data_IF_778736581672
#
_entry.id   IF_778736581672
#
_cell.length_a   1.000
_cell.length_b   1.000
_cell.length_c   1.000
_cell.angle_alpha   90.00
_cell.angle_beta   90.00
_cell.angle_gamma   90.00
#
_symmetry.space_group_name_H-M   'P 1'
#
loop_
_entity.id
_entity.type
_entity.pdbx_description
1 polymer ?
#
# COMPACT_ATOMS: atom_id res chain seq x y z
N UNK A 1 25.18 -9.10 -21.15
CA UNK A 1 24.20 -8.95 -22.56
C UNK A 1 23.47 -10.52 -23.09
N UNK A 2 24.00 -11.99 -22.83
CA UNK A 2 23.96 -13.51 -22.96
C UNK A 2 22.30 -13.85 -22.23
N UNK A 3 22.01 -13.04 -21.52
CA UNK A 3 20.78 -13.06 -20.60
C UNK A 3 19.58 -13.02 -21.51
N UNK A 4 19.75 -11.65 -21.98
CA UNK A 4 18.69 -10.79 -23.05
C UNK A 4 18.45 -11.89 -24.35
N UNK A 5 19.49 -12.23 -25.02
CA UNK A 5 18.91 -13.29 -26.10
C UNK A 5 18.38 -14.28 -25.99
N UNK A 6 18.31 -15.30 -25.20
CA UNK A 6 18.13 -16.37 -24.88
C UNK A 6 16.41 -16.12 -24.71
N UNK A 7 16.15 -14.88 -23.76
CA UNK A 7 14.83 -14.57 -23.72
C UNK A 7 13.88 -14.15 -24.92
N UNK A 8 14.56 -13.62 -25.87
CA UNK A 8 14.19 -13.13 -27.51
C UNK A 8 13.96 -14.18 -28.23
N UNK A 9 15.09 -15.43 -28.04
CA UNK A 9 15.03 -16.35 -28.84
C UNK A 9 13.70 -17.29 -28.59
N UNK A 10 13.43 -17.30 -27.24
CA UNK A 10 12.02 -18.08 -26.48
C UNK A 10 10.65 -17.37 -27.02
N UNK A 11 10.69 -16.39 -27.38
CA UNK A 11 9.70 -15.69 -27.71
C UNK A 11 9.28 -15.30 -29.36
N UNK A 12 10.01 -15.82 -29.81
CA UNK A 12 10.12 -15.87 -31.56
C UNK A 12 10.01 -17.29 -31.53
N UNK A 13 10.41 -18.69 -31.20
CA UNK A 13 9.49 -19.53 -31.18
C UNK A 13 8.14 -19.80 -31.48
N UNK A 14 7.60 -18.99 -30.46
CA UNK A 14 6.39 -19.41 -30.21
C UNK A 14 5.70 -18.51 -31.41
N UNK A 15 5.80 -17.41 -31.97
CA UNK A 15 5.05 -17.28 -33.08
C UNK A 15 4.61 -17.48 -34.26
N UNK A 16 5.85 -18.62 -34.48
CA UNK A 16 6.20 -19.32 -36.21
C UNK A 16 4.80 -20.71 -36.36
N UNK A 17 3.53 -20.78 -35.18
CA UNK A 17 3.43 -22.15 -35.66
C UNK A 17 1.85 -22.65 -36.12
N UNK A 18 1.09 -20.89 -36.76
CA UNK A 18 0.04 -20.81 -37.29
C UNK A 18 0.37 -20.97 -38.46
N UNK A 19 -0.02 -21.85 -38.69
CA UNK A 19 0.13 -22.65 -40.08
C UNK A 19 -1.66 -22.44 -40.65
N UNK A 20 -2.04 -22.20 -41.09
CA UNK A 20 -3.61 -22.58 -41.81
C UNK A 20 -3.64 -23.85 -42.41
N UNK A 21 -4.33 -25.06 -41.51
CA UNK A 21 -4.66 -26.11 -41.97
C UNK A 21 -5.88 -26.14 -43.05
N UNK A 22 -5.60 -26.63 -44.33
CA UNK A 22 -6.18 -26.95 -45.23
C UNK A 22 -6.88 -28.31 -44.96
N UNK A 23 -8.22 -28.66 -44.38
CA UNK A 23 -8.41 -29.54 -44.54
C UNK A 23 -9.53 -30.51 -45.72
N UNK A 24 -8.86 -31.56 -46.07
CA UNK A 24 -9.50 -32.11 -46.86
C UNK A 24 -10.58 -33.32 -46.15
N UNK A 25 -12.10 -33.50 -46.79
CA UNK A 25 -12.85 -34.03 -45.85
C UNK A 25 -12.73 -35.67 -46.05
N UNK A 26 -11.87 -36.18 -45.08
CA UNK A 26 -12.95 -37.32 -44.33
C UNK A 26 -12.36 -37.29 -42.60
N UNK A 27 -12.87 -36.70 -42.36
CA UNK A 27 -12.87 -36.38 -40.44
C UNK A 27 -11.29 -36.31 -40.10
N UNK A 28 -11.05 -34.98 -40.23
CA UNK A 28 -9.89 -33.76 -39.64
C UNK A 28 -10.22 -33.10 -37.93
N UNK A 29 -10.24 -33.54 -37.22
CA UNK A 29 -10.31 -33.22 -36.25
C UNK A 29 -9.38 -31.96 -35.88
N UNK A 30 -9.34 -30.39 -35.60
CA UNK A 30 -8.51 -29.33 -35.37
C UNK A 30 -9.21 -28.90 -33.98
N UNK A 31 -7.69 -28.16 -33.62
CA UNK A 31 -7.88 -27.97 -31.98
C UNK A 31 -7.37 -26.54 -32.22
N UNK A 32 -7.48 -25.35 -31.12
CA UNK A 32 -7.14 -24.27 -31.01
C UNK A 32 -6.93 -24.24 -29.67
N UNK A 33 -5.65 -23.72 -29.17
CA UNK A 33 -5.53 -22.91 -27.69
C UNK A 33 -6.15 -21.41 -27.32
N UNK A 34 -6.92 -21.32 -26.36
CA UNK A 34 -7.16 -20.01 -26.23
C UNK A 34 -6.69 -19.40 -24.60
N UNK A 35 -6.23 -18.47 -24.25
CA UNK A 35 -5.58 -18.41 -23.41
C UNK A 35 -6.13 -16.79 -22.87
N UNK A 36 -6.46 -16.79 -21.55
CA UNK A 36 -6.47 -15.53 -20.73
C UNK A 36 -5.76 -15.09 -19.61
N UNK A 37 -5.22 -13.95 -19.30
CA UNK A 37 -4.67 -13.60 -18.56
C UNK A 37 -5.13 -12.84 -17.49
N UNK A 38 -5.58 -13.45 -16.38
CA UNK A 38 -6.05 -12.41 -15.28
C UNK A 38 -4.97 -11.83 -13.87
N UNK A 39 -5.56 -10.78 -13.93
CA UNK A 39 -4.08 -9.89 -13.41
C UNK A 39 -4.85 -9.67 -11.90
N UNK A 40 -4.21 -9.04 -10.15
CA UNK A 40 -4.58 -8.33 -9.67
C UNK A 40 -4.77 -7.47 -9.70
N UNK A 41 -6.07 -6.49 -9.30
CA UNK A 41 -6.10 -5.10 -9.52
C UNK A 41 -6.92 -4.49 -8.23
N UNK A 42 -6.20 -3.50 -7.46
CA UNK A 42 -6.28 -3.49 -6.14
C UNK A 42 -6.42 -1.19 -5.92
N UNK A 43 -7.40 -1.07 -5.43
CA UNK A 43 -6.74 0.62 -5.16
C UNK A 43 -7.19 1.03 -3.84
N UNK A 44 -6.41 1.28 -2.79
CA UNK A 44 -6.08 1.50 -1.27
C UNK A 44 -6.59 3.14 -1.49
N UNK A 45 -7.94 3.68 -0.40
CA UNK A 45 -8.07 5.07 -0.48
C UNK A 45 -6.82 5.91 0.41
N UNK A 46 -6.01 6.83 0.43
CA UNK A 46 -5.56 7.56 1.83
C UNK A 46 -5.53 9.11 1.55
N UNK A 47 -6.10 9.63 2.18
CA UNK A 47 -6.10 10.98 2.17
C UNK A 47 -5.14 11.62 1.62
N UNK A 48 -4.87 12.69 0.72
CA UNK A 48 -3.81 13.49 1.00
C UNK A 48 -3.13 14.67 2.60
N UNK A 49 -4.10 14.94 2.95
CA UNK A 49 -4.20 15.08 4.37
C UNK A 49 -5.28 14.96 5.36
N UNK A 50 -5.44 14.74 6.76
CA UNK A 50 -5.97 14.65 7.61
C UNK A 50 -5.98 16.22 8.91
N UNK A 51 -6.90 16.48 9.47
CA UNK A 51 -6.98 17.43 10.45
C UNK A 51 -7.17 16.85 11.94
N UNK A 52 -6.39 16.53 12.59
CA UNK A 52 -6.64 15.95 13.68
C UNK A 52 -7.49 16.83 14.42
N UNK A 53 -7.48 18.07 14.75
CA UNK A 53 -8.98 18.70 14.84
C UNK A 53 -10.09 18.24 14.46
N UNK A 54 -10.32 17.81 13.51
CA UNK A 54 -11.49 17.76 12.90
C UNK A 54 -12.04 16.16 13.22
N UNK A 55 -11.01 15.42 13.46
CA UNK A 55 -11.22 13.97 14.10
C UNK A 55 -10.26 12.99 14.31
N UNK A 56 -10.49 12.10 15.01
CA UNK A 56 -9.25 11.89 16.16
C UNK A 56 -8.92 10.38 15.64
N UNK A 57 -9.35 9.94 14.05
CA UNK A 57 -9.34 8.92 13.51
C UNK A 57 -9.33 8.75 11.73
N UNK A 58 -7.86 8.17 11.37
CA UNK A 58 -8.13 8.15 9.95
C UNK A 58 -8.46 6.29 9.59
N UNK A 59 -8.78 6.20 8.51
CA UNK A 59 -9.42 4.75 8.62
C UNK A 59 -9.27 4.31 7.08
N UNK A 60 -8.45 3.40 6.93
CA UNK A 60 -8.18 2.63 5.35
C UNK A 60 -8.98 1.97 5.06
N UNK A 61 -9.40 2.54 3.40
CA UNK A 61 -10.55 1.70 2.78
C UNK A 61 -9.87 1.80 1.41
N UNK A 62 -10.36 0.77 0.86
CA UNK A 62 -10.28 0.31 -0.84
C UNK A 62 -11.44 0.78 -1.82
N UNK A 63 -11.28 0.86 -3.23
CA UNK A 63 -12.54 1.46 -3.93
C UNK A 63 -12.57 -0.35 -4.83
N UNK A 64 -11.82 -0.96 -4.88
CA UNK A 64 -11.49 -2.53 -5.39
C UNK A 64 -10.25 -3.05 -5.08
N UNK A 65 -11.02 -4.40 -4.68
CA UNK A 65 -9.82 -5.15 -4.24
C UNK A 65 -10.09 -6.86 -4.59
N UNK A 66 -9.58 -6.75 -6.05
CA UNK A 66 -9.52 -7.89 -6.24
C UNK A 66 -8.10 -8.47 -7.07
N UNK A 67 -7.78 -9.39 -6.17
CA UNK A 67 -6.14 -9.85 -5.57
C UNK A 67 -5.58 -11.52 -5.71
N UNK A 68 -7.40 -12.13 -5.85
CA UNK A 68 -6.86 -13.43 -5.74
C UNK A 68 -6.81 -14.14 -4.64
N UNK A 69 -7.31 -15.34 -4.18
CA UNK A 69 -7.33 -15.96 -2.84
C UNK A 69 -5.81 -16.32 -2.91
N UNK A 70 -5.41 -15.74 -1.95
CA UNK A 70 -4.49 -16.52 -0.96
C UNK A 70 -3.26 -15.00 -1.06
N UNK A 71 -3.59 -14.43 -1.63
CA UNK A 71 -2.97 -13.10 -1.33
C UNK A 71 -3.41 -12.19 -0.16
N UNK A 72 -2.82 -11.14 0.02
CA UNK A 72 -2.93 -10.20 0.68
C UNK A 72 -2.44 -8.71 0.02
N UNK A 73 -3.35 -7.84 0.48
CA UNK A 73 -2.08 -6.43 0.24
C UNK A 73 -1.98 -5.73 1.54
N UNK A 74 -0.68 -5.58 1.80
CA UNK A 74 -0.29 -4.95 3.48
C UNK A 74 -0.03 -4.07 3.20
N UNK A 75 -0.15 -3.39 4.14
CA UNK A 75 0.06 -1.61 4.33
C UNK A 75 1.16 -1.75 5.57
N UNK A 76 2.04 -0.77 5.40
CA UNK A 76 3.25 -0.87 6.81
C UNK A 76 3.64 0.96 6.43
N UNK A 77 3.99 1.54 7.46
CA UNK A 77 4.61 2.37 7.71
C UNK A 77 5.96 2.26 7.52
N UNK A 78 6.25 3.11 6.27
CA UNK A 78 7.75 3.59 5.82
C UNK A 78 8.04 4.48 6.85
N UNK A 79 8.90 3.67 7.84
CA UNK A 79 9.88 4.13 8.98
C UNK A 79 11.02 5.16 8.52
N UNK A 80 11.68 5.02 7.75
CA UNK A 80 13.17 5.85 7.14
C UNK A 80 12.68 6.89 6.73
N UNK A 81 11.54 7.08 6.14
CA UNK A 81 11.07 8.16 5.55
C UNK A 81 10.39 8.87 6.45
N UNK A 82 9.43 8.06 7.37
CA UNK A 82 8.36 9.02 8.12
C UNK A 82 9.14 9.87 9.66
N UNK A 83 10.07 8.60 10.55
CA UNK A 83 10.26 9.00 11.50
C UNK A 83 11.88 9.90 11.23
N UNK A 84 11.87 10.65 12.26
CA UNK A 84 13.81 11.80 12.41
C UNK A 84 14.66 10.76 13.39
N UNK A 85 15.73 11.20 13.04
CA UNK A 85 16.79 10.61 13.56
C UNK A 85 16.05 10.51 15.71
N UNK A 86 16.35 9.06 15.89
CA UNK A 86 15.71 9.13 17.15
C UNK A 86 14.16 7.91 17.32
N UNK A 87 14.00 7.92 16.14
CA UNK A 87 12.29 6.65 15.79
C UNK A 87 11.49 8.26 16.24
N UNK A 88 11.45 9.34 16.62
CA UNK A 88 10.42 10.04 16.27
C UNK A 88 9.84 10.63 15.59
N UNK A 89 8.08 10.63 15.52
CA UNK A 89 7.30 11.59 14.81
C UNK A 89 7.52 13.13 15.05
N UNK A 90 7.25 13.32 14.63
CA UNK A 90 7.16 15.18 14.47
C UNK A 90 6.14 16.07 14.01
N UNK A 91 5.70 16.74 14.12
CA UNK A 91 4.39 17.82 13.57
C UNK A 91 5.50 19.01 13.95
N UNK A 92 6.07 19.92 12.60
CA UNK A 92 6.38 20.96 12.60
C UNK A 92 5.69 22.07 12.11
N UNK A 93 6.23 23.49 12.68
CA UNK A 93 5.59 24.43 12.26
C UNK A 93 7.23 25.29 11.32
N UNK A 94 6.98 25.83 9.99
CA UNK A 94 7.80 26.71 9.49
C UNK A 94 9.08 26.16 9.36
N UNK A 95 8.86 24.86 8.58
CA UNK A 95 9.82 23.40 8.52
C UNK A 95 10.52 23.72 7.51
N UNK A 96 12.25 23.60 7.71
CA UNK A 96 12.90 24.23 7.03
C UNK A 96 13.89 25.35 7.51
N UNK A 97 13.09 26.51 8.21
CA UNK A 97 13.68 27.68 8.41
C UNK A 97 14.43 27.86 9.70
N UNK A 98 15.10 28.98 9.94
CA UNK A 98 15.85 29.45 11.36
C UNK A 98 14.48 29.24 12.51
N UNK A 99 13.36 29.57 12.35
CA UNK A 99 12.22 29.62 13.10
C UNK A 99 11.39 28.10 13.42
N UNK A 100 11.78 27.04 12.79
CA UNK A 100 11.53 25.81 13.10
C UNK A 100 11.28 25.66 14.62
N UNK A 101 9.62 25.33 14.64
CA UNK A 101 9.15 24.68 15.77
C UNK A 101 8.45 23.04 15.80
N UNK A 102 8.68 22.12 16.50
CA UNK A 102 8.45 20.58 16.57
C UNK A 102 7.73 20.78 18.21
N UNK A 103 6.62 19.41 17.87
CA UNK A 103 5.69 18.87 18.44
C UNK A 103 5.70 17.70 18.40
N UNK A 104 6.54 16.63 19.24
CA UNK A 104 6.23 15.19 19.08
C UNK A 104 5.12 14.90 19.18
N UNK A 105 4.71 13.75 18.32
CA UNK A 105 3.64 13.29 17.91
C UNK A 105 3.86 11.52 18.13
N UNK A 106 2.82 10.87 19.15
CA UNK A 106 2.46 9.91 18.63
C UNK A 106 1.52 8.89 17.74
N UNK A 107 2.18 8.27 16.63
CA UNK A 107 1.02 7.50 15.80
C UNK A 107 0.84 6.19 16.33
N UNK A 108 -0.74 6.13 16.57
CA UNK A 108 -0.85 4.58 17.35
C UNK A 108 -1.64 4.21 16.15
N UNK A 109 -1.87 2.76 16.16
CA UNK A 109 -2.97 1.82 15.59
C UNK A 109 -4.22 0.97 15.76
N UNK A 110 -4.94 0.69 15.35
CA UNK A 110 -6.26 0.35 15.60
C UNK A 110 -6.86 -0.95 14.52
N UNK A 111 -8.02 -1.23 15.34
CA UNK A 111 -9.05 -1.97 14.57
C UNK A 111 -9.97 -1.03 14.15
N UNK A 112 -10.80 -0.93 12.95
CA UNK A 112 -11.95 0.03 12.47
C UNK A 112 -12.92 0.42 13.62
N UNK A 113 -13.45 -0.52 14.25
CA UNK A 113 -14.41 -0.72 15.48
C UNK A 113 -14.14 -1.02 16.99
N UNK A 114 -12.55 -0.71 16.94
CA UNK A 114 -12.36 -0.55 18.40
C UNK A 114 -12.13 0.84 18.86
N UNK A 115 -12.00 1.03 20.17
CA UNK A 115 -11.68 2.44 21.12
C UNK A 115 -10.20 2.38 21.23
N UNK A 116 -9.79 0.60 21.51
CA UNK A 116 -8.28 0.68 21.49
C UNK A 116 -7.42 0.83 20.71
N UNK A 117 -6.44 1.46 20.86
CA UNK A 117 -4.89 2.01 20.07
C UNK A 117 -3.54 1.69 20.78
N UNK A 118 -2.97 0.91 20.12
CA UNK A 118 -1.61 0.93 20.57
C UNK A 118 -0.68 1.76 19.81
N UNK A 119 0.07 2.55 20.58
CA UNK A 119 1.78 3.19 20.01
C UNK A 119 2.44 2.12 18.94
N UNK A 120 2.68 2.90 17.87
CA UNK A 120 3.63 2.46 16.78
C UNK A 120 4.76 3.02 17.41
N UNK A 121 6.03 1.77 17.64
CA UNK A 121 7.35 2.06 18.11
C UNK A 121 8.25 2.02 16.80
N UNK A 122 8.23 1.07 16.12
CA UNK A 122 9.06 0.53 15.33
C UNK A 122 9.01 1.04 13.93
N UNK A 123 10.17 0.89 13.11
CA UNK A 123 10.39 1.27 11.60
C UNK A 123 9.55 0.96 10.35
N UNK A 124 9.07 -0.29 10.96
CA UNK A 124 8.58 -1.03 10.04
C UNK A 124 7.23 -1.92 10.47
N UNK A 125 6.14 -0.82 11.04
CA UNK A 125 4.89 -1.69 11.22
C UNK A 125 3.89 -1.60 10.43
N UNK A 126 3.18 -2.61 10.29
CA UNK A 126 1.86 -2.94 9.85
C UNK A 126 0.71 -2.22 10.32
N UNK A 127 0.13 -2.02 9.50
CA UNK A 127 -1.22 -0.75 9.69
C UNK A 127 -2.51 -0.63 9.13
N UNK A 128 -2.67 -2.24 8.08
CA UNK A 128 -3.82 -2.43 7.42
C UNK A 128 -3.10 -3.53 6.71
N UNK A 129 -4.16 -4.14 7.08
CA UNK A 129 -4.17 -5.60 5.62
C UNK A 129 -5.46 -5.79 5.11
N UNK A 130 -5.92 -5.72 4.14
CA UNK A 130 -6.56 -5.95 3.20
C UNK A 130 -6.59 -7.73 2.56
N UNK A 131 -7.73 -8.54 2.69
CA UNK A 131 -8.21 -9.39 1.50
C UNK A 131 -8.77 -10.05 0.18
N UNK A 132 -8.95 -10.37 -0.64
CA UNK A 132 -9.15 -10.64 -1.69
C UNK A 132 -11.20 -10.47 -1.17
N UNK A 133 -11.79 -9.28 -2.16
CA UNK A 133 -12.52 -9.27 -2.48
C UNK A 133 -13.40 -7.95 -1.03
N UNK A 134 -12.21 -8.05 -0.24
CA UNK A 134 -12.99 -6.99 0.92
C UNK A 134 -12.40 -5.66 0.86
N UNK A 135 -12.93 -4.90 1.00
CA UNK A 135 -12.47 -3.34 0.80
C UNK A 135 -12.37 -2.42 1.40
N UNK A 136 -12.71 -3.66 2.99
CA UNK A 136 -12.35 -2.59 4.16
C UNK A 136 -10.99 -3.59 4.94
N UNK A 137 -10.00 -3.19 5.57
CA UNK A 137 -9.04 -4.03 6.33
C UNK A 137 -9.48 -4.98 7.38
N UNK A 138 -9.34 -5.98 7.13
CA UNK A 138 -8.98 -6.98 7.49
C UNK A 138 -8.61 -7.63 8.80
N UNK A 139 -7.24 -6.51 9.08
CA UNK A 139 -6.22 -6.49 10.50
C UNK A 139 -6.06 -5.17 10.53
N UNK A 140 -5.98 -4.51 11.35
CA UNK A 140 -5.55 -2.90 12.02
C UNK A 140 -6.81 -2.12 11.35
N UNK A 141 -6.40 -0.82 10.49
CA UNK A 141 -6.95 -0.54 9.25
C UNK A 141 -7.46 1.01 10.02
N UNK A 142 -6.91 1.38 10.96
CA UNK A 142 -7.24 2.48 11.97
C UNK A 142 -6.09 3.15 12.06
N UNK A 143 -5.90 4.15 11.63
CA UNK A 143 -4.88 5.31 12.84
C UNK A 143 -5.02 6.44 13.49
N UNK A 144 -4.23 6.86 14.31
CA UNK A 144 -4.51 7.82 15.26
C UNK A 144 -3.48 8.90 15.78
N UNK A 145 -3.53 10.08 15.51
CA UNK A 145 -2.28 11.00 16.03
C UNK A 145 -2.22 11.45 17.04
N UNK A 146 -1.83 11.74 18.10
CA UNK A 146 -1.34 12.40 19.72
C UNK A 146 -0.33 13.20 19.56
N UNK A 147 -0.81 14.39 19.11
CA UNK A 147 0.34 15.40 19.53
C UNK A 147 0.85 16.05 21.37
N UNK A 148 2.31 15.24 21.72
CA UNK A 148 2.61 15.86 22.93
C UNK A 148 2.76 17.08 22.74
N UNK A 149 2.11 17.81 23.83
CA UNK A 149 2.13 19.51 23.41
C UNK A 149 2.72 20.15 24.48
N UNK A 150 3.85 20.35 25.03
CA UNK A 150 4.22 21.48 25.69
C UNK A 150 3.37 22.69 26.37
N UNK A 151 3.44 23.09 27.94
CA UNK A 151 2.66 24.37 27.64
C UNK A 151 3.13 25.68 26.79
N UNK A 152 4.54 25.80 26.80
CA UNK A 152 5.25 26.63 25.85
C UNK A 152 5.26 26.91 24.57
N UNK A 153 4.48 25.72 24.02
CA UNK A 153 4.30 25.67 22.55
C UNK A 153 3.62 26.86 22.15
N UNK A 154 4.38 27.55 20.89
CA UNK A 154 3.43 28.52 20.68
C UNK A 154 2.31 28.20 19.51
N UNK A 155 1.31 29.25 19.38
CA UNK A 155 0.09 28.82 18.99
C UNK A 155 0.65 28.76 17.02
N UNK A 156 -0.31 28.07 16.48
CA UNK A 156 -0.08 27.54 14.73
C UNK A 156 -0.06 26.77 14.29
N UNK A 157 -0.48 26.24 13.37
CA UNK A 157 -0.25 25.35 12.63
C UNK A 157 0.85 23.99 12.28
N UNK A 158 0.69 23.01 13.06
CA UNK A 158 1.98 22.25 12.90
C UNK A 158 1.60 20.80 12.02
N UNK A 159 2.50 20.75 11.16
CA UNK A 159 2.15 20.00 10.09
C UNK A 159 3.06 18.63 9.97
N UNK A 160 2.94 16.94 10.12
CA UNK A 160 3.88 16.16 9.63
C UNK A 160 3.82 15.27 8.64
N UNK A 161 4.28 14.77 7.92
CA UNK A 161 3.51 13.68 6.57
C UNK A 161 4.35 12.13 7.12
N UNK A 162 3.22 11.11 6.73
CA UNK A 162 3.51 9.95 7.06
C UNK A 162 4.06 9.12 5.44
N UNK A 163 4.93 8.42 5.87
CA UNK A 163 4.51 7.43 4.56
C UNK A 163 4.48 5.94 4.61
N UNK A 164 3.83 5.45 3.83
CA UNK A 164 3.67 4.39 3.64
C UNK A 164 4.57 3.06 2.58
N UNK A 165 4.51 2.05 2.90
CA UNK A 165 4.86 1.07 1.76
C UNK A 165 3.54 0.17 1.93
N UNK A 166 3.10 0.03 0.44
CA UNK A 166 1.78 -0.44 -0.24
C UNK A 166 2.33 -1.91 -1.02
N UNK A 167 2.13 -3.08 -0.21
CA UNK A 167 2.48 -4.51 -1.09
C UNK A 167 1.63 -5.62 -1.09
N UNK A 168 1.39 -6.22 -2.59
CA UNK A 168 0.96 -7.48 -2.75
C UNK A 168 1.80 -8.85 -2.26
N UNK A 169 1.00 -9.63 -1.30
CA UNK A 169 2.10 -11.10 -0.54
C UNK A 169 1.08 -12.20 -1.01
N UNK A 170 2.17 -12.71 -1.14
CA UNK A 170 1.36 -14.24 -0.52
C UNK A 170 1.03 -14.56 0.54
N UNK A 171 0.26 -15.90 0.72
CA UNK A 171 0.10 -15.57 2.51
C UNK A 171 0.34 -17.73 2.57
#
# INVERSE_FOLDING_TARGET
MIKRIFAILLATIMICSISPMNAFANQTSGSIAVSYTYSPEYSINIPASISINDGDKFIFSANTMDIGSNKNVRITIDGAATYENGGNFYLCKDKGTENEQRISCRILRGLLSSSSFEDITGLSELVATFTDGNTSPKAYGALKFKPQIPSSTPYGTYTGTVYFKIELIDV
#
